data_IF_280586643608
#
_entry.id   IF_280586643608
#
_cell.length_a   1.000
_cell.length_b   1.000
_cell.length_c   1.000
_cell.angle_alpha   90.00
_cell.angle_beta   90.00
_cell.angle_gamma   90.00
#
_symmetry.space_group_name_H-M   'P 1'
#
loop_
_entity.id
_entity.type
_entity.pdbx_description
1 polymer ?
#
# COMPACT_ATOMS: atom_id res chain seq x y z
N UNK A 1 74.94 13.18 34.29
CA UNK A 1 74.88 13.94 33.00
C UNK A 1 73.93 13.91 32.25
N UNK A 2 72.77 14.47 31.75
CA UNK A 2 72.06 14.78 30.45
C UNK A 2 71.45 13.49 29.64
N UNK A 3 70.00 13.51 29.38
CA UNK A 3 69.35 14.34 28.80
C UNK A 3 67.74 13.25 28.90
N UNK A 4 66.83 13.22 28.72
CA UNK A 4 65.90 14.15 28.89
C UNK A 4 65.39 14.21 27.16
N UNK A 5 64.57 13.04 27.08
CA UNK A 5 63.49 13.43 25.67
C UNK A 5 62.34 12.62 25.86
N UNK A 6 61.28 13.86 26.78
CA UNK A 6 60.04 14.36 25.68
C UNK A 6 59.21 13.54 24.81
N UNK A 7 57.97 13.22 25.40
CA UNK A 7 56.67 13.11 25.56
C UNK A 7 55.87 14.09 24.71
N UNK A 8 55.18 13.33 23.58
CA UNK A 8 53.87 14.18 23.30
C UNK A 8 52.94 12.79 22.43
N UNK A 9 52.68 12.09 22.81
CA UNK A 9 51.70 10.93 22.71
C UNK A 9 50.59 11.91 22.60
N UNK A 10 49.74 12.53 21.17
CA UNK A 10 48.92 13.79 21.11
C UNK A 10 48.02 12.23 21.01
N UNK A 11 47.39 11.90 21.97
CA UNK A 11 45.75 10.90 22.03
C UNK A 11 44.71 11.74 21.99
N UNK A 12 44.55 12.03 20.88
CA UNK A 12 43.15 12.70 20.13
C UNK A 12 42.17 11.55 20.24
N UNK A 13 41.51 12.26 21.50
CA UNK A 13 40.30 10.94 21.93
C UNK A 13 39.14 12.00 21.08
N UNK A 14 39.23 10.92 19.46
CA UNK A 14 37.78 11.64 19.15
C UNK A 14 36.65 11.01 19.33
N UNK A 15 36.08 12.00 20.61
CA UNK A 15 34.56 11.94 20.52
C UNK A 15 33.70 12.05 19.90
N UNK A 16 33.38 10.76 18.61
CA UNK A 16 32.27 10.78 17.67
C UNK A 16 31.39 10.26 18.88
N UNK A 17 30.68 11.38 18.46
CA UNK A 17 28.92 11.23 19.20
C UNK A 17 28.53 11.06 17.70
N UNK A 18 28.50 9.60 17.42
CA UNK A 18 27.74 9.33 16.85
C UNK A 18 25.43 9.77 17.51
N UNK A 19 25.65 10.59 17.12
CA UNK A 19 23.99 10.78 17.21
C UNK A 19 23.23 10.28 16.33
N UNK A 20 22.67 8.77 16.83
CA UNK A 20 22.32 8.64 16.15
C UNK A 20 20.48 8.86 16.12
N UNK A 21 20.25 9.38 14.95
CA UNK A 21 19.45 10.00 14.25
C UNK A 21 18.62 8.64 14.24
N UNK A 22 17.49 7.90 15.49
CA UNK A 22 16.90 6.96 15.64
C UNK A 22 15.38 7.44 14.83
N UNK A 23 15.32 7.05 13.43
CA UNK A 23 14.03 7.17 12.69
C UNK A 23 13.24 6.05 13.27
N UNK A 24 12.47 6.71 13.77
CA UNK A 24 11.12 5.49 14.51
C UNK A 24 10.67 4.76 13.34
N UNK A 25 11.31 3.49 13.01
CA UNK A 25 10.20 2.41 12.31
C UNK A 25 9.01 3.02 12.69
N UNK A 26 8.39 2.95 10.94
CA UNK A 26 6.96 3.05 11.49
C UNK A 26 6.45 1.70 11.98
N UNK A 27 5.40 1.72 13.08
CA UNK A 27 4.60 0.69 13.09
C UNK A 27 3.33 0.55 12.56
N UNK A 28 3.23 -0.61 12.68
CA UNK A 28 1.56 -1.68 11.50
C UNK A 28 1.02 -1.09 12.77
N UNK A 29 -0.33 -0.64 12.08
CA UNK A 29 -1.38 0.36 12.75
C UNK A 29 -2.39 -0.81 12.34
N UNK A 30 -3.65 -1.15 13.46
CA UNK A 30 -4.68 -2.23 13.40
C UNK A 30 -5.87 -1.45 13.92
N UNK A 31 -7.01 -1.32 12.95
CA UNK A 31 -8.15 -0.59 13.33
C UNK A 31 -9.11 -1.75 12.94
N UNK A 32 -9.76 -2.55 14.38
CA UNK A 32 -10.68 -3.14 14.46
C UNK A 32 -12.30 -2.61 13.56
N UNK A 33 -12.60 -3.67 12.91
CA UNK A 33 -14.19 -3.07 12.66
C UNK A 33 -14.98 -2.59 13.88
N UNK A 34 -16.11 -1.60 13.06
CA UNK A 34 -16.90 -1.45 13.40
C UNK A 34 -18.15 -1.48 12.87
N UNK A 35 -19.39 -1.45 13.25
CA UNK A 35 -20.46 -2.01 13.04
C UNK A 35 -20.85 -3.96 13.33
N UNK A 36 -22.04 -4.08 12.15
CA UNK A 36 -22.21 -5.32 12.12
C UNK A 36 -22.64 -6.20 10.56
N UNK A 37 -22.54 -7.52 10.60
CA UNK A 37 -22.38 -8.28 9.23
C UNK A 37 -21.38 -8.96 9.32
N UNK A 38 -20.64 -9.47 8.31
CA UNK A 38 -19.58 -10.25 8.00
C UNK A 38 -18.85 -9.30 7.52
N UNK A 39 -17.56 -9.44 8.57
CA UNK A 39 -16.01 -8.83 8.20
C UNK A 39 -15.60 -8.99 7.06
N UNK A 40 -15.27 -7.10 6.78
CA UNK A 40 -14.11 -7.13 5.60
C UNK A 40 -13.20 -6.38 6.14
N UNK A 41 -12.03 -7.03 5.40
CA UNK A 41 -10.76 -6.22 5.71
C UNK A 41 -10.01 -5.30 5.03
N UNK A 42 -9.25 -4.28 5.22
CA UNK A 42 -8.66 -3.47 3.81
C UNK A 42 -7.31 -3.55 4.43
N UNK A 43 -5.96 -4.21 3.89
CA UNK A 43 -4.65 -3.96 3.98
C UNK A 43 -4.20 -2.70 3.41
N UNK A 44 -4.16 -0.95 3.84
CA UNK A 44 -4.16 0.10 3.35
C UNK A 44 -2.33 0.47 3.41
N UNK A 45 -1.83 0.21 1.95
CA UNK A 45 -0.33 0.39 2.31
C UNK A 45 -0.38 1.93 1.79
N UNK A 46 0.70 2.31 2.72
CA UNK A 46 0.87 3.92 2.78
C UNK A 46 2.05 4.09 1.38
N UNK A 47 1.70 5.47 1.50
CA UNK A 47 2.05 6.51 0.09
C UNK A 47 3.92 6.29 0.50
N UNK A 48 4.56 6.97 -0.25
CA UNK A 48 6.01 7.16 -0.30
C UNK A 48 6.58 8.03 0.78
N UNK A 49 6.86 7.77 1.86
CA UNK A 49 7.66 9.03 2.97
C UNK A 49 6.59 9.29 3.70
N UNK A 50 5.07 8.54 3.56
CA UNK A 50 3.81 9.35 4.81
C UNK A 50 3.95 8.72 5.71
N UNK A 51 4.24 9.18 7.46
CA UNK A 51 3.88 8.40 8.22
C UNK A 51 2.99 7.50 7.79
N UNK A 52 2.86 6.17 9.22
CA UNK A 52 1.50 5.60 8.79
C UNK A 52 -0.01 6.46 10.07
N UNK A 53 0.51 7.15 11.30
CA UNK A 53 -0.18 8.00 12.28
C UNK A 53 -1.19 9.00 11.02
N UNK A 54 -0.59 9.47 9.95
CA UNK A 54 -1.17 9.94 9.03
C UNK A 54 -2.78 9.91 8.22
N UNK A 55 -2.70 8.21 8.57
CA UNK A 55 -3.95 7.34 7.71
C UNK A 55 -5.01 7.50 9.22
N UNK A 56 -4.80 7.63 10.10
CA UNK A 56 -5.79 7.40 11.30
C UNK A 56 -7.32 8.30 11.34
N UNK A 57 -6.82 9.05 10.88
CA UNK A 57 -8.48 10.08 10.84
C UNK A 57 -9.25 9.70 9.72
N UNK A 58 -8.56 9.43 8.25
CA UNK A 58 -8.92 8.60 6.84
C UNK A 58 -9.48 7.38 7.46
N UNK A 59 -8.77 6.59 8.03
CA UNK A 59 -9.55 5.44 8.30
C UNK A 59 -11.08 5.47 9.25
N UNK A 60 -10.55 5.97 9.88
CA UNK A 60 -11.88 6.59 11.46
C UNK A 60 -13.30 6.56 9.97
N UNK A 61 -12.82 7.92 9.44
CA UNK A 61 -14.20 8.50 8.72
C UNK A 61 -14.67 7.36 7.71
N UNK A 62 -13.81 6.50 7.09
CA UNK A 62 -14.35 5.65 6.07
C UNK A 62 -14.98 4.56 7.08
N UNK A 63 -14.17 3.85 8.26
CA UNK A 63 -15.49 3.13 9.28
C UNK A 63 -16.55 3.71 9.41
N UNK A 64 -16.65 4.56 10.09
CA UNK A 64 -17.55 5.44 10.64
C UNK A 64 -19.17 5.63 9.30
N UNK A 65 -18.25 6.10 7.92
CA UNK A 65 -19.03 6.46 6.76
C UNK A 65 -19.98 5.07 6.28
N UNK A 66 -18.83 3.36 6.35
CA UNK A 66 -19.62 2.23 5.88
C UNK A 66 -20.90 1.66 6.93
N UNK A 67 -21.49 1.02 6.13
CA UNK A 67 -22.41 -0.18 6.66
C UNK A 67 -21.87 -1.16 6.56
N UNK A 68 -20.47 -1.39 5.90
CA UNK A 68 -20.06 -3.18 6.17
C UNK A 68 -19.21 -3.24 7.60
N UNK A 69 -18.88 -4.05 7.98
CA UNK A 69 -17.77 -4.63 9.25
C UNK A 69 -16.69 -4.37 8.94
N UNK A 70 -15.61 -3.27 8.69
CA UNK A 70 -14.21 -3.29 8.19
C UNK A 70 -13.54 -3.01 9.09
N UNK A 71 -12.69 -3.88 8.83
CA UNK A 71 -11.04 -3.70 9.46
C UNK A 71 -10.65 -2.87 8.36
N UNK A 72 -9.36 -2.58 9.01
CA UNK A 72 -8.42 -1.80 7.89
C UNK A 72 -7.30 -2.07 9.20
N UNK A 73 -6.27 -1.99 8.34
CA UNK A 73 -4.84 -2.41 8.96
C UNK A 73 -3.79 -1.58 7.62
N UNK A 74 -3.04 -1.22 8.40
CA UNK A 74 -1.79 -0.28 7.51
C UNK A 74 -0.34 -0.54 7.93
N UNK A 75 0.63 -1.26 7.08
CA UNK A 75 0.87 -2.59 7.34
C UNK A 75 2.56 -1.01 7.46
N UNK A 76 3.71 -0.87 8.13
CA UNK A 76 4.60 -0.68 8.38
C UNK A 76 5.47 -1.11 6.51
N UNK A 77 6.24 -0.29 5.59
CA UNK A 77 6.88 -0.62 5.08
C UNK A 77 7.94 -0.07 4.87
N UNK A 78 9.16 -0.71 4.28
CA UNK A 78 10.59 -0.39 4.74
C UNK A 78 11.14 0.80 4.50
N UNK A 79 11.51 1.49 5.01
CA UNK A 79 11.60 3.20 4.47
C UNK A 79 11.05 4.41 4.35
N UNK A 80 9.20 3.50 4.72
CA UNK A 80 8.13 4.13 3.99
C UNK A 80 8.28 3.72 2.41
N UNK A 81 8.91 3.09 1.67
CA UNK A 81 9.20 2.71 0.30
C UNK A 81 9.19 1.31 -0.30
N UNK A 82 7.57 1.06 -0.40
CA UNK A 82 7.37 -0.10 -0.62
C UNK A 82 7.71 -0.30 -2.47
N UNK A 83 7.98 0.47 -3.10
CA UNK A 83 8.46 0.16 -4.19
C UNK A 83 10.06 -1.14 -3.92
N UNK A 84 10.82 -0.46 -2.69
CA UNK A 84 11.68 -1.64 -2.41
C UNK A 84 11.38 -2.92 -2.17
N UNK A 85 10.19 -2.99 -1.96
CA UNK A 85 9.61 -4.57 -1.46
C UNK A 85 8.51 -5.04 -2.85
N UNK A 86 8.36 -4.27 -4.00
CA UNK A 86 7.86 -4.55 -4.92
C UNK A 86 8.05 -3.76 -6.38
N UNK A 87 8.99 -3.85 -7.08
CA UNK A 87 9.50 -2.87 -7.54
C UNK A 87 9.10 -2.90 -9.22
N UNK A 88 8.15 -4.29 -9.20
CA UNK A 88 7.58 -4.33 -10.62
C UNK A 88 6.52 -5.60 -10.12
N UNK A 89 5.32 -6.22 -11.54
CA UNK A 89 4.97 -6.86 -11.31
C UNK A 89 6.04 -7.95 -11.33
N UNK A 90 5.07 -9.17 -10.38
CA UNK A 90 5.79 -10.69 -10.26
C UNK A 90 6.98 -10.91 -9.43
N UNK A 91 7.13 -9.19 -8.74
CA UNK A 91 8.47 -8.87 -7.93
C UNK A 91 8.01 -8.49 -6.90
N UNK A 92 6.91 -9.21 -5.97
CA UNK A 92 6.09 -8.41 -4.99
C UNK A 92 6.40 -9.24 -3.47
N UNK A 93 7.46 -10.88 -3.77
CA UNK A 93 7.44 -11.17 -2.40
C UNK A 93 7.63 -10.33 -1.39
N UNK A 94 8.80 -9.29 -1.18
CA UNK A 94 8.64 -8.97 0.01
C UNK A 94 7.61 -8.15 1.03
N UNK A 95 6.87 -6.78 0.02
CA UNK A 95 5.48 -6.69 0.57
C UNK A 95 4.81 -7.58 0.80
N UNK A 96 4.69 -8.98 -0.37
CA UNK A 96 3.55 -9.91 0.18
C UNK A 96 3.54 -10.26 1.95
N UNK A 97 4.95 -10.37 2.04
CA UNK A 97 5.04 -11.25 3.52
C UNK A 97 5.21 -9.62 4.31
N UNK A 98 4.98 -8.72 4.22
CA UNK A 98 4.55 -7.64 5.11
C UNK A 98 3.06 -7.68 5.26
N UNK A 99 2.38 -8.07 3.80
CA UNK A 99 1.24 -7.60 3.62
C UNK A 99 0.45 -8.49 4.56
N UNK A 100 0.80 -10.21 4.52
CA UNK A 100 0.44 -11.23 5.69
C UNK A 100 0.90 -10.98 7.22
N UNK A 101 2.04 -10.30 7.38
CA UNK A 101 2.64 -9.79 8.31
C UNK A 101 1.22 -9.45 9.38
N UNK A 102 0.75 -8.01 8.56
CA UNK A 102 -0.30 -7.22 9.30
C UNK A 102 -1.66 -7.58 9.47
N UNK A 103 -1.90 -8.63 8.07
CA UNK A 103 -3.07 -9.52 8.28
C UNK A 103 -3.12 -10.24 9.41
N UNK A 104 -2.13 -11.50 9.19
CA UNK A 104 -1.91 -12.36 11.00
C UNK A 104 -2.33 -11.43 12.03
N UNK A 105 -1.74 -10.22 12.40
CA UNK A 105 -2.28 -9.38 13.38
C UNK A 105 -3.60 -8.92 13.99
N UNK A 106 -4.10 -8.72 12.80
CA UNK A 106 -5.78 -8.89 12.26
C UNK A 106 -6.00 -9.75 12.82
N UNK A 107 -6.10 -10.98 12.49
CA UNK A 107 -6.83 -12.21 12.85
C UNK A 107 -6.43 -12.44 14.68
N UNK A 108 -5.28 -12.09 14.82
CA UNK A 108 -4.97 -12.38 16.44
C UNK A 108 -5.91 -11.38 17.18
N UNK A 109 -5.85 -10.08 16.75
CA UNK A 109 -6.54 -8.89 17.37
C UNK A 109 -8.43 -9.43 17.24
N UNK A 110 -8.80 -10.69 16.53
CA UNK A 110 -10.44 -10.81 16.66
C UNK A 110 -10.60 -10.46 14.70
N UNK A 111 -10.04 -10.50 13.79
CA UNK A 111 -10.58 -10.25 12.17
C UNK A 111 -10.83 -11.84 11.97
N UNK A 112 -12.00 -12.42 12.18
CA UNK A 112 -12.60 -13.34 11.63
C UNK A 112 -12.31 -13.70 9.80
N UNK A 113 -11.24 -14.45 9.93
CA UNK A 113 -10.67 -14.94 8.08
C UNK A 113 -11.47 -15.68 7.34
N UNK A 114 -11.87 -15.97 7.06
CA UNK A 114 -12.92 -17.39 6.39
C UNK A 114 -12.50 -17.69 4.71
N UNK A 115 -12.33 -16.42 4.30
CA UNK A 115 -11.66 -16.37 2.72
C UNK A 115 -10.94 -15.43 2.18
N UNK A 116 -9.53 -15.64 1.89
CA UNK A 116 -8.88 -14.39 1.75
C UNK A 116 -9.66 -13.96 0.26
N UNK A 117 -9.29 -13.96 -0.55
CA UNK A 117 -10.25 -13.71 -2.34
C UNK A 117 -11.58 -12.98 -2.01
N UNK A 118 -12.32 -13.39 -0.90
CA UNK A 118 -13.84 -12.35 -0.31
C UNK A 118 -14.21 -12.11 0.56
N UNK A 119 -13.23 -11.42 1.41
CA UNK A 119 -13.46 -10.55 2.37
C UNK A 119 -11.97 -9.50 2.56
N UNK A 120 -10.97 -9.98 1.99
CA UNK A 120 -9.72 -8.94 2.25
C UNK A 120 -9.45 -8.50 1.00
N UNK A 121 -9.95 -6.95 0.84
CA UNK A 121 -8.92 -5.77 -0.07
C UNK A 121 -7.97 -5.18 0.08
N UNK A 122 -7.42 -4.78 -0.80
CA UNK A 122 -5.90 -4.43 -0.95
C UNK A 122 -6.34 -2.88 -1.41
N UNK A 123 -5.78 -1.72 -0.31
CA UNK A 123 -5.70 -0.66 -0.90
C UNK A 123 -4.28 0.48 -1.02
N UNK A 124 -4.10 1.24 -1.63
CA UNK A 124 -2.98 1.88 -1.31
C UNK A 124 -3.11 3.37 -2.10
N UNK A 125 -2.28 4.13 -1.23
CA UNK A 125 -2.26 6.03 -1.82
C UNK A 125 -1.11 6.21 -2.24
N UNK A 126 -1.29 6.86 -3.25
CA UNK A 126 0.11 7.56 -4.27
C UNK A 126 1.00 6.70 -4.29
N UNK A 127 2.07 6.20 -4.30
CA UNK A 127 2.89 5.01 -4.42
C UNK A 127 2.94 3.59 -3.62
N UNK A 128 2.05 4.15 -2.37
CA UNK A 128 1.27 2.64 -1.55
C UNK A 128 -0.06 2.00 -3.24
N UNK A 129 -0.53 3.06 -3.80
CA UNK A 129 -1.39 2.66 -4.76
C UNK A 129 -1.20 1.50 -5.62
N UNK A 130 0.68 2.23 -6.58
CA UNK A 130 1.15 1.60 -7.55
C UNK A 130 1.91 0.14 -6.56
N UNK A 131 1.71 0.02 -5.54
CA UNK A 131 2.49 -1.24 -4.48
C UNK A 131 1.48 -1.80 -4.78
N UNK A 132 0.03 -1.79 -4.04
CA UNK A 132 -0.83 -2.68 -4.13
C UNK A 132 -1.35 -2.95 -5.52
N UNK A 133 -1.37 -2.30 -6.61
CA UNK A 133 -1.75 -2.58 -8.05
C UNK A 133 -0.61 -3.66 -8.25
N UNK A 134 0.27 -3.70 -8.11
CA UNK A 134 1.85 -5.08 -8.65
C UNK A 134 1.51 -5.80 -7.65
N UNK A 135 0.82 -5.74 -6.26
CA UNK A 135 1.10 -7.19 -5.47
C UNK A 135 -0.30 -7.49 -5.91
N UNK A 136 -1.33 -7.38 -6.08
CA UNK A 136 -2.82 -8.10 -6.58
C UNK A 136 -2.70 -8.45 -7.83
N UNK A 137 -2.01 -7.92 -9.06
CA UNK A 137 -1.58 -8.22 -9.97
C UNK A 137 -0.35 -9.73 -9.71
N UNK A 138 0.83 -9.49 -9.27
CA UNK A 138 1.47 -10.90 -8.29
C UNK A 138 0.73 -11.71 -7.95
N UNK A 139 -0.36 -11.48 -7.31
CA UNK A 139 -1.17 -12.67 -6.27
C UNK A 139 -2.81 -12.29 -6.39
N UNK A 140 -2.95 -12.92 -7.56
CA UNK A 140 -4.32 -12.24 -8.39
C UNK A 140 -5.83 -13.29 -7.64
N UNK A 141 -5.49 -14.23 -6.90
CA UNK A 141 -6.28 -14.91 -6.30
C UNK A 141 -6.32 -14.64 -5.12
N UNK A 142 -5.84 -13.50 -4.23
CA UNK A 142 -5.90 -13.76 -2.68
C UNK A 142 -6.46 -12.48 -2.65
N UNK A 143 -6.32 -11.79 -3.00
CA UNK A 143 -7.56 -10.17 -2.62
C UNK A 143 -9.30 -10.23 -3.50
N UNK A 144 -10.04 -9.64 -2.46
CA UNK A 144 -10.89 -9.89 -3.10
C UNK A 144 -11.19 -8.30 -4.57
N UNK A 145 -10.29 -7.32 -4.12
CA UNK A 145 -10.52 -6.61 -5.22
C UNK A 145 -9.29 -5.53 -4.41
N UNK A 146 -9.22 -4.15 -5.62
CA UNK A 146 -8.02 -3.64 -5.16
C UNK A 146 -8.69 -1.76 -5.52
N UNK A 147 -8.32 -0.96 -3.96
CA UNK A 147 -8.48 0.36 -4.09
C UNK A 147 -7.33 1.18 -4.44
N UNK A 148 -7.05 1.90 -5.40
CA UNK A 148 -6.44 2.93 -5.84
C UNK A 148 -6.25 4.48 -5.13
N UNK A 149 -5.61 5.17 -4.76
CA UNK A 149 -6.46 6.20 -4.44
C UNK A 149 -4.59 6.91 -5.13
N UNK A 150 -4.75 7.76 -6.25
CA UNK A 150 -3.77 8.93 -6.22
C UNK A 150 -2.56 8.23 -6.73
N UNK A 151 -2.56 6.59 -7.34
CA UNK A 151 -1.48 5.59 -7.67
C UNK A 151 -1.00 5.79 -9.63
N UNK A 152 0.10 4.89 -10.04
CA UNK A 152 0.01 4.43 -11.51
C UNK A 152 -0.97 3.74 -11.86
N UNK A 153 -1.37 3.50 -12.77
CA UNK A 153 -2.02 2.33 -13.82
C UNK A 153 -1.13 2.05 -14.83
N UNK A 154 -1.50 0.27 -15.27
CA UNK A 154 -1.46 -0.15 -16.07
C UNK A 154 -2.04 0.29 -17.51
N UNK A 155 -1.55 1.06 -18.75
CA UNK A 155 -2.20 1.24 -19.29
C UNK A 155 -2.11 -0.03 -20.73
N UNK A 156 -1.74 -0.98 -20.32
CA UNK A 156 -1.71 -2.07 -21.01
C UNK A 156 -1.23 -3.80 -20.49
N UNK A 157 -1.75 -4.74 -21.40
CA UNK A 157 -1.29 -6.63 -20.72
C UNK A 157 -2.12 -6.41 -19.22
N UNK A 158 -1.57 -7.42 -18.94
CA UNK A 158 -2.41 -8.30 -17.96
C UNK A 158 -2.28 -6.98 -16.37
N UNK A 159 -2.30 -6.05 -16.72
CA UNK A 159 -2.47 -4.99 -15.47
C UNK A 159 -3.87 -3.91 -15.93
N UNK A 160 -4.09 -4.08 -17.36
CA UNK A 160 -4.98 -3.40 -17.92
C UNK A 160 -6.28 -3.93 -17.00
N UNK A 161 -7.33 -2.74 -17.00
CA UNK A 161 -8.55 -2.95 -16.85
C UNK A 161 -9.27 -3.86 -17.46
N UNK A 162 -9.50 -4.06 -19.02
CA UNK A 162 -9.61 -4.94 -20.07
C UNK A 162 -9.62 -6.60 -19.49
N UNK A 163 -8.12 -6.86 -18.75
CA UNK A 163 -7.91 -8.27 -18.18
C UNK A 163 -7.95 -8.08 -16.65
N UNK A 164 -7.83 -7.19 -15.85
CA UNK A 164 -7.77 -7.02 -14.53
C UNK A 164 -8.36 -8.64 -13.77
N UNK A 165 -7.27 -8.72 -12.88
CA UNK A 165 -7.90 -10.14 -12.33
C UNK A 165 -9.26 -10.03 -11.08
N UNK A 166 -9.32 -8.85 -10.82
CA UNK A 166 -10.19 -8.33 -9.63
C UNK A 166 -11.15 -7.36 -9.91
N UNK A 167 -12.26 -6.66 -8.92
CA UNK A 167 -12.87 -5.63 -9.19
C UNK A 167 -11.79 -4.68 -8.92
N UNK A 168 -11.81 -3.00 -9.14
CA UNK A 168 -11.29 -2.33 -9.14
C UNK A 168 -11.71 -0.61 -8.89
N UNK A 169 -11.70 -0.24 -7.35
CA UNK A 169 -11.84 1.41 -7.53
C UNK A 169 -10.62 2.42 -7.89
N UNK A 170 -11.41 3.39 -8.48
CA UNK A 170 -9.56 4.27 -8.69
C UNK A 170 -10.26 5.47 -8.43
N UNK A 171 -9.51 6.08 -7.34
CA UNK A 171 -9.54 7.44 -6.76
C UNK A 171 -8.98 8.23 -7.23
N UNK A 172 -8.91 9.67 -8.19
CA UNK A 172 -8.49 10.73 -8.47
C UNK A 172 -8.49 11.79 -7.87
N UNK A 173 -7.60 12.67 -7.59
CA UNK A 173 -8.00 14.08 -7.45
C UNK A 173 -7.35 15.12 -8.75
N UNK A 174 -8.35 15.89 -8.63
CA UNK A 174 -8.38 16.70 -10.03
C UNK A 174 -6.87 17.33 -10.40
N UNK A 175 -6.18 17.86 -9.11
CA UNK A 175 -5.21 19.03 -8.97
C UNK A 175 -3.90 17.62 -8.82
N UNK A 176 -3.60 16.82 -8.51
CA UNK A 176 -2.56 16.03 -7.89
C UNK A 176 -1.95 16.54 -9.06
N UNK A 177 -0.56 16.85 -8.83
CA UNK A 177 0.71 17.50 -9.40
C UNK A 177 1.37 16.31 -9.34
N UNK A 178 1.37 15.47 -8.56
CA UNK A 178 2.40 14.18 -8.59
C UNK A 178 1.88 13.37 -9.97
N UNK A 179 2.42 11.96 -9.73
CA UNK A 179 2.45 11.12 -10.55
C UNK A 179 0.73 10.34 -10.36
N UNK A 180 0.33 10.53 -9.58
CA UNK A 180 -0.85 10.24 -9.69
C UNK A 180 -2.20 10.97 -10.45
N UNK A 181 -1.71 12.03 -11.29
CA UNK A 181 -2.03 13.43 -11.96
C UNK A 181 -2.91 12.89 -12.94
N UNK A 182 -4.24 13.47 -13.30
CA UNK A 182 -5.37 13.09 -13.62
C UNK A 182 -5.11 12.43 -15.38
N UNK A 183 -4.04 13.04 -16.01
CA UNK A 183 -3.49 12.36 -17.55
C UNK A 183 -3.17 10.85 -17.58
N UNK A 184 -2.66 10.75 -16.52
CA UNK A 184 -1.77 8.89 -16.16
C UNK A 184 -3.52 8.23 -15.16
N UNK A 185 -4.01 8.70 -14.81
CA UNK A 185 -5.46 7.95 -14.19
C UNK A 185 -6.18 7.78 -15.30
N UNK A 186 -6.68 8.70 -16.74
CA UNK A 186 -7.12 8.54 -17.60
C UNK A 186 -6.89 7.48 -18.43
N UNK A 187 -5.30 6.46 -17.90
CA UNK A 187 -5.79 5.51 -19.00
C UNK A 187 -6.54 4.81 -18.85
N UNK A 188 -6.61 4.40 -17.20
CA UNK A 188 -7.75 3.38 -16.61
C UNK A 188 -9.02 3.71 -17.13
N UNK A 189 -9.21 5.03 -17.21
CA UNK A 189 -11.02 5.11 -17.56
C UNK A 189 -11.20 5.41 -18.71
N UNK A 190 -10.37 5.56 -19.94
CA UNK A 190 -10.38 5.06 -21.18
C UNK A 190 -10.70 3.50 -21.38
N UNK A 191 -10.00 2.77 -20.74
CA UNK A 191 -10.01 1.33 -20.90
C UNK A 191 -11.40 0.82 -20.26
N UNK A 192 -11.76 1.42 -19.43
CA UNK A 192 -13.14 1.41 -18.89
C UNK A 192 -14.29 1.55 -19.76
N UNK A 193 -14.24 3.16 -20.66
CA UNK A 193 -15.28 3.14 -21.76
C UNK A 193 -14.90 2.08 -22.82
N UNK A 194 -13.92 1.15 -23.12
CA UNK A 194 -13.84 0.62 -24.19
C UNK A 194 -14.45 -0.96 -23.71
N UNK A 195 -14.43 -1.03 -22.38
CA UNK A 195 -15.07 -2.18 -21.52
C UNK A 195 -16.02 -2.33 -21.45
N UNK A 196 -16.73 -0.88 -21.24
CA UNK A 196 -18.62 -0.73 -21.52
C UNK A 196 -18.99 -0.84 -22.46
N UNK A 197 -18.36 0.16 -23.93
CA UNK A 197 -18.67 -0.26 -25.16
C UNK A 197 -19.08 -1.61 -25.92
N UNK A 198 -17.80 -2.43 -25.20
CA UNK A 198 -17.57 -3.95 -26.24
C UNK A 198 -19.00 -4.41 -25.08
N UNK A 199 -19.21 -4.30 -24.03
CA UNK A 199 -20.28 -5.32 -23.41
C UNK A 199 -21.68 -4.65 -24.35
N UNK A 200 -22.17 -3.17 -24.18
CA UNK A 200 -23.29 -3.06 -24.90
C UNK A 200 -23.51 -3.51 -26.59
N UNK A 201 -22.42 -3.50 -27.52
CA UNK A 201 -22.10 -4.52 -28.84
C UNK A 201 -22.45 -5.85 -28.46
N UNK A 202 -22.53 -6.49 -27.56
CA UNK A 202 -22.32 -8.00 -27.49
C UNK A 202 -23.72 -8.18 -26.94
N UNK A 203 -24.45 -6.97 -26.59
CA UNK A 203 -25.95 -7.13 -26.24
C UNK A 203 -27.25 -6.92 -27.30
N UNK A 204 -26.34 -5.78 -28.50
CA UNK A 204 -26.67 -5.73 -29.57
C UNK A 204 -27.08 -6.97 -30.79
N UNK A 205 -26.19 -7.59 -30.58
CA UNK A 205 -25.84 -8.96 -31.54
C UNK A 205 -26.81 -10.48 -31.31
N UNK A 206 -28.09 -10.20 -30.40
CA UNK A 206 -29.14 -10.90 -29.99
C UNK A 206 -30.42 -10.70 -29.69
#
# INVERSE_FOLDING_TARGET
MKNVSRAIRLTLLSCFVFLTLQVAADEDLIFPAQGFGMPKLIILIPGGKVPNNNYTETVHEIQKSTHVKLWVVVPAVSQRMCILDCEAKGACSALHKVAEGVLDKAVKAGFALTEKSKNVFIAGHSLGGTCANFLIQSYPTEYAGLIVMGGYVDSKGAGSLVTYPSPVILIGAELDGGLGRPGNLALWFRQYEEVLLAKVAAVCHY
#
